data_IF_869274656250
#
_entry.id   IF_869274656250
#
_cell.length_a   1.000
_cell.length_b   1.000
_cell.length_c   1.000
_cell.angle_alpha   90.00
_cell.angle_beta   90.00
_cell.angle_gamma   90.00
#
_symmetry.space_group_name_H-M   'P 1'
#
loop_
_entity.id
_entity.type
_entity.pdbx_description
1 polymer ?
#
# COMPACT_ATOMS: atom_id res chain seq x y z
N UNK A 1 20.61 1.33 -24.71
CA UNK A 1 20.16 1.76 -25.59
C UNK A 1 18.64 1.23 -25.34
N UNK A 2 17.68 1.81 -24.25
CA UNK A 2 16.40 1.56 -24.11
C UNK A 2 15.48 2.44 -25.21
N UNK A 3 14.89 1.22 -25.93
CA UNK A 3 13.51 2.09 -26.57
C UNK A 3 12.79 2.85 -25.93
N UNK A 4 12.43 4.13 -26.09
CA UNK A 4 11.31 5.16 -25.36
C UNK A 4 9.96 3.88 -25.46
N UNK A 5 9.71 3.25 -23.55
CA UNK A 5 8.61 2.63 -23.80
C UNK A 5 7.37 3.30 -24.17
N UNK A 6 7.17 4.14 -24.36
CA UNK A 6 5.77 5.29 -24.45
C UNK A 6 6.38 5.96 -25.44
N UNK A 7 5.67 6.22 -26.46
CA UNK A 7 5.90 7.39 -27.68
C UNK A 7 4.54 9.01 -27.51
N UNK A 8 4.20 8.25 -25.92
CA UNK A 8 2.94 9.35 -25.49
C UNK A 8 3.40 10.27 -24.90
N UNK A 9 2.97 11.82 -25.88
CA UNK A 9 2.89 12.96 -25.12
C UNK A 9 2.79 13.29 -23.71
N UNK A 10 3.15 14.15 -23.22
CA UNK A 10 3.65 13.88 -21.94
C UNK A 10 2.06 14.30 -21.44
N UNK A 11 1.23 14.86 -21.77
CA UNK A 11 -0.58 14.82 -21.48
C UNK A 11 -1.32 13.73 -21.80
N UNK A 12 -0.95 12.69 -22.48
CA UNK A 12 -0.86 11.99 -22.95
C UNK A 12 -1.25 10.07 -21.65
N UNK A 13 0.35 10.56 -21.25
CA UNK A 13 0.94 10.05 -20.56
C UNK A 13 -0.26 9.88 -19.01
N UNK A 14 -0.63 11.52 -19.09
CA UNK A 14 -1.18 11.62 -17.82
C UNK A 14 -3.01 11.28 -17.38
N UNK A 15 -3.29 11.73 -18.73
CA UNK A 15 -5.01 10.92 -19.22
C UNK A 15 -4.95 9.26 -19.14
N UNK A 16 -3.85 8.71 -19.48
CA UNK A 16 -4.03 7.36 -19.46
C UNK A 16 -3.58 6.67 -18.22
N UNK A 17 -3.03 7.48 -17.06
CA UNK A 17 -2.46 6.59 -16.14
C UNK A 17 -4.24 6.86 -14.85
N UNK A 18 -5.15 8.15 -15.32
CA UNK A 18 -5.67 8.37 -14.65
C UNK A 18 -7.18 7.71 -15.11
N UNK A 19 -7.22 7.77 -16.58
CA UNK A 19 -8.16 6.90 -16.79
C UNK A 19 -7.98 5.10 -16.43
N UNK A 20 -6.73 4.31 -16.31
CA UNK A 20 -6.49 3.22 -16.10
C UNK A 20 -6.76 3.44 -14.36
N UNK A 21 -6.39 4.00 -13.46
CA UNK A 21 -6.68 4.50 -11.97
C UNK A 21 -8.66 4.28 -11.52
N UNK A 22 -9.07 5.12 -12.90
CA UNK A 22 -10.65 5.77 -12.57
C UNK A 22 -11.38 4.24 -12.99
N UNK A 23 -10.32 3.43 -14.09
CA UNK A 23 -11.90 2.26 -14.57
C UNK A 23 -11.26 0.95 -13.32
N UNK A 24 -10.17 0.86 -13.33
CA UNK A 24 -9.99 -0.02 -11.95
C UNK A 24 -10.54 -0.04 -10.55
N UNK A 25 -10.69 1.54 -10.29
CA UNK A 25 -11.29 1.92 -8.76
C UNK A 25 -12.71 1.86 -9.27
N UNK A 26 -13.16 2.16 -9.96
CA UNK A 26 -14.90 2.45 -11.15
C UNK A 26 -15.44 0.80 -10.67
N UNK A 27 -14.47 0.07 -11.70
CA UNK A 27 -14.89 -1.40 -11.74
C UNK A 27 -14.86 -2.30 -10.36
N UNK A 28 -14.16 -1.94 -9.47
CA UNK A 28 -13.90 -2.53 -8.45
C UNK A 28 -14.98 -2.30 -7.26
N UNK A 29 -15.34 -1.24 -7.29
CA UNK A 29 -16.35 -0.34 -6.42
C UNK A 29 -17.33 -1.21 -6.88
N UNK A 30 -18.00 -1.22 -8.16
CA UNK A 30 -18.73 -1.65 -8.91
C UNK A 30 -19.14 -2.84 -8.59
N UNK A 31 -18.06 -3.90 -8.71
CA UNK A 31 -18.22 -5.43 -8.33
C UNK A 31 -18.00 -5.71 -7.28
N UNK A 32 -17.65 -5.28 -6.41
CA UNK A 32 -17.35 -5.36 -4.98
C UNK A 32 -18.45 -4.61 -3.93
N UNK A 33 -19.91 -3.80 -5.06
CA UNK A 33 -21.08 -3.59 -4.57
C UNK A 33 -22.18 -4.17 -5.02
N UNK A 34 -22.07 -4.53 -6.36
CA UNK A 34 -22.87 -5.35 -7.03
C UNK A 34 -23.80 -6.75 -7.18
N UNK A 35 -22.50 -7.71 -6.93
CA UNK A 35 -22.17 -8.85 -6.66
C UNK A 35 -22.89 -9.54 -4.81
N UNK A 36 -24.18 -9.94 -5.14
CA UNK A 36 -24.49 -10.90 -4.11
C UNK A 36 -24.06 -12.39 -3.82
N UNK A 37 -23.09 -12.50 -4.88
CA UNK A 37 -22.29 -13.59 -4.95
C UNK A 37 -21.10 -13.65 -3.85
N UNK A 38 -20.85 -12.67 -2.97
CA UNK A 38 -19.89 -12.22 -1.76
C UNK A 38 -20.64 -12.26 -0.87
N UNK A 39 -19.92 -13.56 0.07
CA UNK A 39 -20.81 -14.11 1.43
C UNK A 39 -20.66 -12.33 2.23
N UNK A 40 -21.41 -12.65 2.93
CA UNK A 40 -21.98 -11.13 3.50
C UNK A 40 -20.87 -10.44 4.95
N UNK A 41 -20.65 -9.24 4.54
CA UNK A 41 -19.41 -8.37 5.23
C UNK A 41 -19.35 -8.88 6.34
N UNK A 42 -19.81 -9.75 7.18
CA UNK A 42 -19.63 -10.75 8.43
C UNK A 42 -18.69 -12.12 8.22
N UNK A 43 -18.73 -12.10 7.21
CA UNK A 43 -17.70 -12.94 6.73
C UNK A 43 -16.91 -13.75 6.47
N UNK A 44 -15.85 -14.27 7.52
CA UNK A 44 -14.34 -14.56 7.73
C UNK A 44 -13.34 -14.04 6.40
N UNK A 45 -14.18 -15.11 4.73
CA UNK A 45 -13.75 -15.09 3.69
C UNK A 45 -13.84 -13.42 3.09
N UNK A 46 -14.76 -12.45 3.52
CA UNK A 46 -15.08 -11.78 2.82
C UNK A 46 -13.49 -10.82 2.21
N UNK A 47 -12.43 -10.93 2.85
CA UNK A 47 -11.33 -9.99 2.97
C UNK A 47 -10.41 -10.38 1.63
N UNK A 48 -10.20 -12.17 1.73
CA UNK A 48 -9.93 -12.93 0.57
C UNK A 48 -10.38 -12.42 -0.82
N UNK A 49 -11.43 -13.15 -0.63
CA UNK A 49 -12.15 -12.72 -1.91
C UNK A 49 -12.29 -11.49 -2.77
N UNK A 50 -12.05 -10.32 -1.70
CA UNK A 50 -12.38 -8.80 -2.18
C UNK A 50 -10.62 -8.72 -2.46
N UNK A 51 -9.49 -9.27 -2.32
CA UNK A 51 -8.37 -9.06 -2.10
C UNK A 51 -8.04 -9.97 -3.86
N UNK A 52 -8.30 -11.11 -3.41
CA UNK A 52 -8.72 -11.71 -5.00
C UNK A 52 -9.33 -11.35 -5.98
N UNK A 53 -10.59 -10.84 -6.08
CA UNK A 53 -11.29 -9.84 -7.26
C UNK A 53 -10.78 -8.65 -7.65
N UNK A 54 -10.12 -7.95 -6.67
CA UNK A 54 -9.50 -6.55 -7.42
C UNK A 54 -8.08 -7.38 -7.46
N UNK A 55 -7.40 -8.15 -7.29
CA UNK A 55 -6.08 -8.53 -7.85
C UNK A 55 -6.38 -9.11 -9.78
N UNK A 56 -7.71 -9.78 -10.12
CA UNK A 56 -7.93 -10.02 -11.04
C UNK A 56 -8.65 -8.88 -11.63
N UNK A 57 -8.80 -8.00 -11.02
CA UNK A 57 -9.33 -6.83 -11.99
C UNK A 57 -8.36 -5.66 -12.12
N UNK A 58 -7.46 -5.80 -11.33
CA UNK A 58 -6.05 -4.79 -11.53
C UNK A 58 -5.46 -5.97 -12.97
N UNK A 59 -5.29 -6.96 -12.61
CA UNK A 59 -4.45 -7.81 -14.00
C UNK A 59 -5.00 -7.28 -15.19
N UNK A 60 -6.39 -7.63 -14.97
CA UNK A 60 -7.83 -7.42 -16.14
C UNK A 60 -7.11 -5.95 -16.56
N UNK A 61 -7.36 -4.94 -15.96
CA UNK A 61 -7.38 -3.61 -16.45
C UNK A 61 -5.96 -3.17 -17.13
N UNK A 62 -4.70 -3.84 -16.41
CA UNK A 62 -3.33 -3.84 -17.30
C UNK A 62 -3.27 -4.40 -18.11
N UNK A 63 -3.86 -5.95 -18.50
CA UNK A 63 -3.80 -6.46 -19.80
C UNK A 63 -4.42 -5.91 -20.63
N UNK A 64 -5.70 -5.39 -20.74
CA UNK A 64 -6.29 -3.92 -21.55
C UNK A 64 -5.32 -2.87 -22.44
N UNK A 65 -4.62 -2.23 -21.23
CA UNK A 65 -4.06 -0.85 -21.34
C UNK A 65 -2.68 -1.42 -21.75
N UNK A 66 -2.26 -2.50 -21.34
CA UNK A 66 -0.97 -2.51 -21.85
C UNK A 66 -1.22 -3.50 -23.91
N UNK A 67 -2.35 -4.34 -24.00
CA UNK A 67 -2.56 -4.65 -25.65
C UNK A 67 -2.75 -3.21 -25.62
N UNK A 68 -3.64 -2.40 -25.29
CA UNK A 68 -4.32 -1.09 -25.93
C UNK A 68 -2.77 -0.68 -26.83
N UNK A 69 -1.41 -0.40 -25.98
CA UNK A 69 -0.57 0.45 -26.06
C UNK A 69 0.70 -0.33 -26.78
N UNK A 70 0.35 -1.46 -27.26
CA UNK A 70 1.36 -2.68 -27.77
C UNK A 70 2.95 -2.76 -26.47
N UNK A 71 2.50 -2.63 -25.27
CA UNK A 71 2.98 -3.11 -24.26
C UNK A 71 3.34 -4.40 -23.60
N UNK A 72 4.35 -4.93 -22.78
CA UNK A 72 4.29 -5.91 -22.42
C UNK A 72 4.24 -6.19 -20.78
N UNK A 73 4.09 -6.87 -20.20
CA UNK A 73 3.78 -6.94 -18.71
C UNK A 73 5.45 -6.67 -17.95
N UNK A 74 6.32 -7.17 -18.75
CA UNK A 74 7.94 -6.61 -18.04
C UNK A 74 8.32 -4.98 -18.17
N UNK A 75 7.27 -4.71 -19.34
CA UNK A 75 7.60 -3.53 -19.22
C UNK A 75 7.06 -2.51 -18.09
N UNK A 76 5.92 -3.14 -17.84
CA UNK A 76 5.16 -2.87 -16.23
C UNK A 76 5.86 -3.21 -14.93
N UNK A 77 7.10 -3.42 -15.40
CA UNK A 77 7.51 -4.10 -14.30
C UNK A 77 6.93 -5.37 -13.47
N UNK A 78 6.10 -5.95 -13.94
CA UNK A 78 5.21 -7.60 -13.75
C UNK A 78 5.53 -8.62 -14.34
N UNK A 79 7.23 -9.08 -14.09
CA UNK A 79 7.80 -10.06 -14.48
C UNK A 79 7.77 -10.92 -12.86
N UNK A 80 7.66 -11.94 -12.76
CA UNK A 80 8.21 -13.29 -12.10
C UNK A 80 9.73 -13.79 -12.50
N UNK A 81 10.47 -13.41 -11.27
CA UNK A 81 11.88 -13.26 -11.39
C UNK A 81 12.56 -14.03 -10.52
N UNK A 82 13.63 -14.83 -10.59
CA UNK A 82 14.78 -15.34 -9.52
C UNK A 82 14.38 -14.15 -8.25
N UNK A 83 14.84 -12.76 -8.12
CA UNK A 83 14.49 -12.02 -7.11
C UNK A 83 13.17 -11.32 -6.60
N UNK A 84 11.92 -12.03 -7.03
CA UNK A 84 10.63 -11.89 -6.85
C UNK A 84 10.02 -12.58 -5.38
N UNK A 85 10.70 -13.38 -5.29
CA UNK A 85 10.16 -14.10 -4.32
C UNK A 85 11.07 -13.59 -2.38
N UNK A 86 12.59 -13.45 -2.75
CA UNK A 86 13.12 -12.67 -2.01
C UNK A 86 12.90 -11.33 -1.96
N UNK A 87 12.57 -11.08 -2.85
CA UNK A 87 12.15 -9.30 -2.85
C UNK A 87 11.13 -9.23 -1.90
N UNK A 88 10.04 -9.48 -2.15
CA UNK A 88 8.70 -10.16 -1.03
C UNK A 88 9.23 -9.99 0.42
N UNK A 89 9.90 -11.27 0.59
CA UNK A 89 10.40 -11.41 1.74
C UNK A 89 11.10 -10.09 2.43
N UNK A 90 12.14 -9.63 1.84
CA UNK A 90 12.94 -8.40 1.77
C UNK A 90 12.10 -7.30 2.49
N UNK A 91 10.89 -7.32 1.57
CA UNK A 91 9.91 -5.73 2.30
C UNK A 91 9.33 -6.27 3.38
N UNK A 92 9.02 -7.79 3.77
CA UNK A 92 8.04 -8.18 4.88
C UNK A 92 8.77 -7.40 5.94
N UNK A 93 10.31 -7.99 5.74
CA UNK A 93 11.23 -7.58 6.93
C UNK A 93 11.78 -5.88 7.23
N UNK A 94 12.01 -5.24 6.37
CA UNK A 94 11.89 -4.12 6.31
C UNK A 94 10.64 -3.28 6.58
N UNK A 95 9.15 -3.75 6.33
CA UNK A 95 8.17 -3.52 6.98
C UNK A 95 7.83 -3.68 7.91
N UNK A 96 8.03 -4.48 8.92
CA UNK A 96 8.02 -5.12 10.25
C UNK A 96 9.06 -4.62 11.39
N UNK A 97 10.24 -4.01 10.31
CA UNK A 97 11.32 -3.53 11.36
C UNK A 97 10.93 -2.10 11.18
N UNK A 98 9.85 -1.22 10.33
CA UNK A 98 9.13 0.37 10.12
C UNK A 98 8.37 0.47 11.19
N UNK A 99 7.55 -0.64 11.59
CA UNK A 99 6.29 -0.87 11.77
C UNK A 99 6.50 -1.00 13.69
N UNK A 100 7.24 -1.81 13.74
CA UNK A 100 8.45 -2.23 15.23
C UNK A 100 8.40 -0.70 16.00
N UNK A 101 9.52 0.00 14.87
CA UNK A 101 10.26 1.17 15.75
C UNK A 101 9.04 1.85 15.68
N UNK A 102 7.99 1.99 14.85
CA UNK A 102 6.52 3.08 15.23
C UNK A 102 6.05 2.48 16.60
N UNK A 103 5.63 1.38 16.87
CA UNK A 103 5.06 0.41 18.15
C UNK A 103 5.59 1.13 19.04
N UNK A 104 7.16 0.37 19.40
CA UNK A 104 8.04 0.28 20.43
C UNK A 104 7.99 1.79 20.85
N UNK A 105 7.94 2.65 19.95
CA UNK A 105 8.24 4.44 20.13
C UNK A 105 6.84 4.73 20.84
N UNK A 106 5.71 4.71 19.81
CA UNK A 106 4.53 4.49 20.73
C UNK A 106 4.31 4.29 22.44
N UNK A 107 4.41 2.90 22.40
CA UNK A 107 4.73 2.30 24.20
C UNK A 107 5.90 3.08 24.59
N UNK A 108 6.75 3.47 24.15
CA UNK A 108 7.76 3.92 25.12
C UNK A 108 7.54 5.40 25.47
N UNK A 109 6.95 6.09 25.17
CA UNK A 109 6.67 7.71 25.45
C UNK A 109 5.35 7.69 25.46
N UNK A 110 4.19 6.77 25.57
CA UNK A 110 3.35 7.33 25.77
C UNK A 110 2.27 5.97 26.88
N UNK A 111 1.09 6.43 27.42
CA UNK A 111 0.49 5.75 28.09
C UNK A 111 -0.17 4.51 27.66
N UNK A 112 0.43 4.26 26.18
CA UNK A 112 -0.35 2.83 25.67
C UNK A 112 0.41 1.85 26.12
N UNK A 113 -0.07 0.65 26.31
CA UNK A 113 0.75 -0.66 26.67
C UNK A 113 0.07 -1.50 25.22
N UNK A 114 0.79 -2.77 25.48
CA UNK A 114 0.70 -3.97 24.53
C UNK A 114 0.15 -5.35 25.68
N UNK A 115 -1.14 -5.53 25.52
CA UNK A 115 -1.36 -6.91 26.47
C UNK A 115 -2.17 -7.50 25.65
N UNK A 116 -1.87 -9.64 26.41
CA UNK A 116 -2.06 -9.99 25.43
C UNK A 116 -4.29 -10.24 25.56
N UNK A 117 -4.33 -10.28 24.76
CA UNK A 117 -6.02 -10.80 23.97
C UNK A 117 -7.01 -11.93 25.04
N UNK A 118 -7.52 -11.68 25.91
CA UNK A 118 -8.36 -12.50 26.74
C UNK A 118 -8.65 -13.98 26.27
N UNK A 119 -8.92 -13.68 24.56
CA UNK A 119 -9.62 -14.81 23.89
C UNK A 119 -8.96 -14.33 22.56
N UNK A 120 -8.36 -15.64 22.03
CA UNK A 120 -7.34 -15.73 20.63
C UNK A 120 -8.46 -16.34 19.79
N UNK A 121 -8.84 -16.35 18.67
CA UNK A 121 -9.11 -17.00 17.71
C UNK A 121 -8.02 -17.33 16.53
N UNK A 122 -7.05 -17.81 16.79
CA UNK A 122 -6.24 -18.60 16.07
C UNK A 122 -6.29 -18.44 14.38
N UNK A 123 -7.65 -19.64 14.25
CA UNK A 123 -7.74 -19.42 12.89
C UNK A 123 -8.49 -17.74 12.38
N UNK A 124 -9.36 -17.37 13.13
CA UNK A 124 -9.63 -15.50 12.54
C UNK A 124 -8.30 -15.30 12.26
N UNK A 125 -7.02 -15.34 12.65
CA UNK A 125 -5.92 -14.26 12.92
C UNK A 125 -5.18 -14.84 11.84
N UNK A 126 -4.94 -15.98 11.67
CA UNK A 126 -4.11 -16.75 10.59
C UNK A 126 -4.98 -16.50 8.90
N UNK A 127 -6.54 -16.50 9.02
CA UNK A 127 -7.49 -16.06 7.51
C UNK A 127 -7.19 -14.62 7.74
N UNK A 128 -7.13 -13.71 8.75
CA UNK A 128 -6.77 -12.26 8.48
C UNK A 128 -5.30 -12.26 8.26
N UNK A 129 -3.87 -12.98 8.11
CA UNK A 129 -2.53 -12.52 7.71
C UNK A 129 -3.08 -13.22 6.43
N UNK A 130 -3.63 -13.93 5.91
CA UNK A 130 -3.81 -14.68 4.35
C UNK A 130 -4.82 -13.46 3.52
N UNK A 131 -5.71 -13.20 3.91
CA UNK A 131 -6.46 -12.38 3.66
C UNK A 131 -5.12 -10.67 2.83
N UNK A 132 -4.58 -10.65 3.78
CA UNK A 132 -3.76 -9.19 4.03
C UNK A 132 -2.82 -9.13 2.21
N UNK A 133 -2.49 -10.77 1.84
CA UNK A 133 -1.44 -10.92 0.73
C UNK A 133 -2.40 -10.34 -0.70
N UNK A 134 -3.62 -10.82 -0.91
CA UNK A 134 -3.91 -10.56 -2.22
C UNK A 134 -4.45 -9.18 -2.01
N UNK A 135 -4.59 -8.34 -1.07
CA UNK A 135 -5.28 -7.31 -0.94
C UNK A 135 -4.19 -6.18 -0.68
N UNK A 136 -3.28 -6.11 -0.10
CA UNK A 136 -1.96 -5.36 -0.47
C UNK A 136 -1.27 -5.37 -1.65
N UNK A 137 -1.39 -6.80 -2.72
CA UNK A 137 -1.08 -7.47 -3.84
C UNK A 137 -2.21 -6.72 -4.81
N UNK A 138 -3.25 -6.22 -4.89
CA UNK A 138 -3.93 -6.27 -5.57
C UNK A 138 -3.36 -4.37 -5.86
N UNK A 139 -3.69 -3.84 -4.88
CA UNK A 139 -3.29 -2.40 -4.38
C UNK A 139 -1.76 -2.11 -5.47
N UNK A 140 -0.80 -2.75 -4.91
CA UNK A 140 0.82 -2.17 -5.41
C UNK A 140 0.70 -3.11 -6.99
N UNK A 141 -0.08 -3.58 -7.37
CA UNK A 141 -0.23 -4.20 -9.05
C UNK A 141 -1.06 -2.89 -9.51
N UNK A 142 -1.96 -2.21 -9.08
CA UNK A 142 -3.25 -1.12 -9.75
C UNK A 142 -2.51 0.23 -9.61
N UNK A 143 -1.42 0.28 -8.42
CA UNK A 143 -0.95 1.87 -8.02
C UNK A 143 0.53 1.67 -8.49
N UNK A 144 1.74 1.00 -8.59
CA UNK A 144 2.90 0.69 -8.69
C UNK A 144 3.09 -0.36 -9.83
N UNK A 145 2.17 -0.67 -10.77
CA UNK A 145 2.70 -1.87 -11.71
C UNK A 145 2.56 -0.71 -12.71
N UNK A 146 1.47 -0.46 -13.82
CA UNK A 146 1.77 0.15 -15.67
C UNK A 146 1.53 1.42 -14.95
N UNK A 147 0.62 2.22 -14.34
CA UNK A 147 0.24 3.91 -14.81
C UNK A 147 1.91 4.19 -13.88
N UNK A 148 2.02 3.88 -12.74
CA UNK A 148 3.16 4.52 -12.46
C UNK A 148 4.65 4.34 -13.22
N UNK A 149 4.41 3.37 -13.86
CA UNK A 149 5.97 3.06 -14.86
C UNK A 149 5.76 4.07 -15.87
N UNK A 150 4.37 4.16 -16.59
CA UNK A 150 4.06 5.51 -17.33
C UNK A 150 4.67 6.21 -16.97
N UNK A 151 4.02 7.38 -16.14
CA UNK A 151 4.37 8.26 -15.34
C UNK A 151 5.92 8.56 -15.16
N UNK A 152 6.76 7.88 -14.12
CA UNK A 152 7.69 7.83 -13.60
C UNK A 152 8.73 8.20 -14.83
N UNK A 153 8.60 6.87 -16.23
CA UNK A 153 9.34 7.36 -17.41
C UNK A 153 9.22 8.21 -18.39
N UNK A 154 7.91 9.26 -18.10
CA UNK A 154 7.75 10.42 -18.52
C UNK A 154 8.25 11.71 -17.83
N UNK A 155 8.07 11.76 -16.36
CA UNK A 155 8.12 12.76 -15.56
C UNK A 155 9.14 12.54 -14.90
N UNK A 156 9.71 11.64 -14.37
CA UNK A 156 10.29 11.12 -13.31
C UNK A 156 10.07 10.83 -12.20
N UNK A 157 10.57 10.75 -11.03
CA UNK A 157 10.44 9.85 -10.30
C UNK A 157 9.28 10.82 -8.87
N UNK A 158 9.63 11.83 -9.03
CA UNK A 158 8.97 12.84 -8.36
C UNK A 158 7.60 13.39 -7.92
N UNK A 159 7.59 13.74 -9.90
CA UNK A 159 5.83 13.86 -10.14
C UNK A 159 4.86 12.43 -9.98
N UNK A 160 5.52 10.93 -10.55
CA UNK A 160 4.36 9.82 -10.05
C UNK A 160 4.28 9.64 -8.28
N UNK A 161 5.37 10.11 -7.78
CA UNK A 161 5.31 9.77 -6.31
C UNK A 161 4.10 10.66 -6.01
N UNK A 162 4.12 12.05 -6.21
CA UNK A 162 3.31 12.81 -5.60
C UNK A 162 1.59 12.66 -6.05
N UNK A 163 1.43 12.48 -7.73
CA UNK A 163 0.54 11.83 -8.27
C UNK A 163 0.08 10.48 -7.86
N UNK A 164 0.68 9.22 -7.84
CA UNK A 164 0.09 8.17 -7.42
C UNK A 164 -0.71 8.33 -5.93
N UNK A 165 0.59 8.99 -4.88
CA UNK A 165 -0.31 9.38 -3.67
C UNK A 165 -1.31 10.11 -3.15
N UNK A 166 -1.52 10.96 -3.84
CA UNK A 166 -2.82 11.47 -4.13
C UNK A 166 -4.18 10.65 -4.32
N UNK A 167 -3.93 9.77 -5.80
CA UNK A 167 -4.61 9.03 -6.48
C UNK A 167 -5.28 7.72 -5.32
N UNK A 168 -3.79 7.32 -4.57
CA UNK A 168 -4.00 6.40 -3.40
C UNK A 168 -4.77 6.98 -2.72
N UNK A 169 -4.76 7.59 -2.19
CA UNK A 169 -5.41 7.93 -0.50
C UNK A 169 -6.87 8.56 -1.48
N UNK A 170 -7.05 9.12 -2.10
CA UNK A 170 -8.46 9.18 -2.79
C UNK A 170 -9.31 7.72 -3.16
N UNK A 171 -8.53 7.03 -3.67
CA UNK A 171 -8.93 5.46 -3.23
C UNK A 171 -9.75 5.29 -2.02
N UNK A 172 -8.54 5.31 -1.20
CA UNK A 172 -9.04 5.15 -0.19
C UNK A 172 -10.36 5.44 1.01
N UNK A 173 -10.50 6.79 0.07
CA UNK A 173 -11.48 8.03 0.68
C UNK A 173 -12.79 7.46 -0.10
N UNK A 174 -12.95 6.85 -1.19
CA UNK A 174 -13.74 6.01 -2.10
C UNK A 174 -14.61 5.12 -1.38
N UNK A 175 -13.45 4.20 -0.76
CA UNK A 175 -13.31 3.21 -0.15
C UNK A 175 -14.14 3.52 1.14
N UNK A 176 -14.48 4.48 1.86
CA UNK A 176 -14.89 5.21 3.01
C UNK A 176 -14.50 5.61 3.67
N UNK A 177 -13.16 5.58 3.81
CA UNK A 177 -11.88 6.69 4.64
C UNK A 177 -12.55 7.83 4.81
N UNK A 178 -12.13 8.48 6.27
CA UNK A 178 -11.94 9.94 6.21
C UNK A 178 -11.02 10.32 5.56
N UNK A 179 -10.94 11.71 4.82
CA UNK A 179 -10.23 12.42 4.20
C UNK A 179 -8.57 12.66 5.27
N UNK A 180 -8.38 13.21 6.02
CA UNK A 180 -7.80 12.75 7.00
C UNK A 180 -7.09 11.40 7.62
N UNK A 181 -7.69 10.58 7.58
CA UNK A 181 -7.14 9.42 7.75
C UNK A 181 -6.46 8.29 6.43
N UNK A 182 -6.92 9.64 5.53
CA UNK A 182 -6.52 8.81 4.13
C UNK A 182 -5.38 9.47 3.68
N UNK A 183 -5.29 10.81 3.72
CA UNK A 183 -3.56 11.21 3.71
C UNK A 183 -2.47 11.69 4.80
N UNK A 184 -3.49 11.21 6.30
CA UNK A 184 -2.15 11.03 7.32
C UNK A 184 -1.86 9.84 7.15
N UNK A 185 -2.13 8.41 6.66
CA UNK A 185 -1.58 7.20 6.15
C UNK A 185 -1.23 6.77 4.89
N UNK A 186 -2.23 6.68 4.01
CA UNK A 186 -2.14 5.64 2.59
C UNK A 186 -1.10 6.56 1.84
N UNK A 187 -1.51 8.35 1.84
CA UNK A 187 -1.00 9.14 1.17
C UNK A 187 0.74 9.07 1.94
N UNK A 188 1.12 9.49 2.84
CA UNK A 188 2.08 8.55 3.22
C UNK A 188 3.22 7.34 2.91
N UNK A 189 2.72 6.12 3.39
CA UNK A 189 2.96 5.41 2.87
C UNK A 189 3.33 5.06 1.24
N UNK A 190 2.32 5.70 0.67
CA UNK A 190 2.70 5.79 -0.93
C UNK A 190 3.71 5.82 -1.27
N UNK A 191 4.36 7.12 -0.63
CA UNK A 191 6.17 7.31 -0.82
C UNK A 191 7.34 6.03 -0.95
N UNK A 192 6.73 5.40 0.05
CA UNK A 192 7.72 4.35 0.73
C UNK A 192 6.97 3.46 -0.31
N UNK A 193 6.16 2.74 -0.40
CA UNK A 193 5.62 1.98 -1.82
C UNK A 193 6.25 2.04 -3.02
N UNK A 194 6.45 2.96 -3.32
CA UNK A 194 7.09 4.15 -4.67
C UNK A 194 8.41 3.42 -5.08
N UNK A 195 8.78 3.85 -3.86
CA UNK A 195 10.43 3.89 -3.64
C UNK A 195 10.63 1.92 -3.68
N UNK A 196 10.00 1.59 -2.69
CA UNK A 196 10.08 0.37 -2.88
C UNK A 196 10.22 -0.45 -4.06
N UNK A 197 8.78 -0.09 -5.11
CA UNK A 197 8.84 -0.46 -6.27
C UNK A 197 9.92 0.10 -7.37
N UNK A 198 10.87 1.56 -7.24
CA UNK A 198 11.57 1.69 -8.14
C UNK A 198 13.10 1.03 -8.07
N UNK A 199 13.64 0.93 -6.52
CA UNK A 199 14.46 0.72 -6.26
C UNK A 199 14.98 -0.79 -6.25
N UNK A 200 13.68 -1.67 -6.24
CA UNK A 200 13.47 -3.25 -6.92
C UNK A 200 12.90 -3.42 -8.24
N UNK A 201 12.79 -2.53 -9.01
CA UNK A 201 12.33 -3.12 -9.98
C UNK A 201 11.29 -3.44 -10.76
N UNK A 202 10.46 -3.72 -9.28
CA UNK A 202 9.05 -4.65 -9.18
C UNK A 202 8.50 -4.49 -8.11
N UNK A 203 6.72 -4.95 -8.54
CA UNK A 203 6.13 -4.59 -7.36
C UNK A 203 6.22 -5.71 -6.04
N UNK A 204 7.24 -6.45 -5.75
CA UNK A 204 7.28 -7.59 -5.01
C UNK A 204 7.80 -7.30 -3.24
N UNK A 205 8.83 -6.02 -3.47
CA UNK A 205 9.20 -5.38 -1.95
C UNK A 205 7.90 -4.46 -1.55
N UNK A 206 7.62 -3.59 -2.62
CA UNK A 206 6.73 -2.94 -1.65
C UNK A 206 4.99 -3.63 -1.30
N UNK A 207 5.00 -5.04 -2.40
CA UNK A 207 3.92 -5.86 -1.19
C UNK A 207 4.34 -6.16 0.08
N UNK A 208 5.64 -6.75 0.23
CA UNK A 208 5.99 -7.45 1.74
C UNK A 208 6.15 -6.30 2.27
N UNK A 209 6.34 -5.29 2.04
CA UNK A 209 6.04 -3.98 3.24
C UNK A 209 4.64 -3.59 3.10
N UNK A 210 3.63 -3.65 2.37
CA UNK A 210 2.61 -3.19 2.79
C UNK A 210 1.81 -4.49 3.50
N UNK A 211 2.24 -5.58 3.33
CA UNK A 211 1.55 -6.63 3.60
C UNK A 211 1.92 -6.76 5.24
N UNK A 212 3.55 -6.48 5.89
CA UNK A 212 4.20 -6.64 7.10
C UNK A 212 3.39 -5.29 7.53
N UNK A 213 3.00 -4.34 7.06
CA UNK A 213 2.47 -2.91 7.88
C UNK A 213 0.82 -3.60 8.63
N UNK A 214 0.04 -4.19 7.49
CA UNK A 214 -1.04 -4.33 7.51
C UNK A 214 -0.89 -5.91 8.55
N UNK A 215 -0.39 -6.10 8.45
CA UNK A 215 -0.38 -7.50 9.59
C UNK A 215 0.19 -7.10 10.75
N UNK A 216 0.98 -6.92 11.03
CA UNK A 216 1.79 -5.90 12.35
C UNK A 216 0.50 -5.42 12.86
N UNK A 217 -0.21 -4.29 11.90
CA UNK A 217 -1.50 -3.30 12.96
C UNK A 217 -2.93 -4.03 13.19
N UNK A 218 -3.01 -5.31 12.34
CA UNK A 218 -3.74 -6.55 12.56
C UNK A 218 -3.35 -6.76 14.40
N UNK A 219 -2.75 -7.76 14.05
CA UNK A 219 -1.60 -8.87 14.96
C UNK A 219 -1.76 -8.14 16.76
N UNK A 220 -1.84 -6.06 16.31
CA UNK A 220 -1.82 -5.91 17.40
C UNK A 220 -3.22 -5.19 17.98
N UNK A 221 -4.33 -5.22 16.99
CA UNK A 221 -5.70 -5.26 17.63
C UNK A 221 -5.41 -3.36 16.74
N UNK A 222 -4.94 -3.15 15.85
CA UNK A 222 -5.35 -1.74 15.36
C UNK A 222 -6.21 -1.82 13.80
N UNK A 223 -6.72 -2.74 13.56
CA UNK A 223 -7.53 -3.06 12.37
C UNK A 223 -8.84 -4.07 13.23
N UNK A 224 -8.68 -4.82 13.76
CA UNK A 224 -10.03 -5.97 14.13
C UNK A 224 -9.60 -6.29 15.49
N UNK A 225 -10.91 -6.79 15.88
CA UNK A 225 -10.72 -6.93 17.46
C UNK A 225 -10.40 -8.47 17.47
N UNK A 226 -10.46 -9.04 16.57
CA UNK A 226 -9.44 -10.72 16.79
C UNK A 226 -8.53 -10.59 16.21
N UNK A 227 -7.53 -9.70 17.16
CA UNK A 227 -5.78 -9.58 17.45
C UNK A 227 -5.17 -10.68 18.52
N UNK A 228 -3.87 -10.88 18.17
CA UNK A 228 -3.49 -11.88 19.44
C UNK A 228 -3.25 -11.16 20.51
N UNK A 229 -2.39 -9.70 20.30
CA UNK A 229 -2.02 -8.70 21.26
C UNK A 229 -3.61 -7.36 20.57
N UNK A 230 -3.71 -6.75 22.43
CA UNK A 230 -4.16 -5.35 22.10
C UNK A 230 -3.81 -4.20 22.70
N UNK A 231 -3.53 -3.74 21.70
CA UNK A 231 -2.87 -2.25 21.64
C UNK A 231 -3.91 -0.74 22.80
N UNK A 232 -4.05 -1.10 24.04
CA UNK A 232 -4.68 -0.31 24.51
C UNK A 232 -3.92 0.66 25.51
N UNK A 233 -5.12 2.02 25.81
CA UNK A 233 -4.29 2.70 27.16
C UNK A 233 -4.38 2.43 28.31
N UNK A 234 -3.39 2.73 29.22
CA UNK A 234 -3.10 2.19 31.02
C UNK A 234 -4.67 3.05 31.13
N UNK A 235 -5.18 2.31 32.18
CA UNK A 235 -6.42 2.37 32.45
C UNK A 235 -5.94 3.72 33.74
N UNK A 236 -4.81 3.88 33.83
CA UNK A 236 -4.80 5.35 34.50
C UNK A 236 -4.83 6.67 33.49
N UNK A 237 -4.81 6.54 32.46
CA UNK A 237 -4.59 7.15 31.20
C UNK A 237 -5.50 8.63 30.94
N UNK A 238 -5.61 9.12 30.85
CA UNK A 238 -6.02 11.01 30.95
C UNK A 238 -6.78 11.44 29.82
N UNK A 239 -7.67 12.32 29.19
CA UNK A 239 -7.85 12.78 27.84
C UNK A 239 -6.24 13.07 27.68
N UNK A 240 -6.19 13.69 27.97
CA UNK A 240 -4.58 14.64 27.40
C UNK A 240 -3.29 13.65 27.23
N UNK A 241 -3.27 12.16 28.10
CA UNK A 241 -2.33 11.35 28.01
C UNK A 241 -2.97 10.89 25.71
N UNK A 242 -4.01 10.21 25.38
CA UNK A 242 -4.69 10.19 24.49
C UNK A 242 -4.65 10.60 23.42
N UNK A 243 -4.76 12.05 23.58
CA UNK A 243 -4.50 13.29 22.45
C UNK A 243 -2.87 13.07 22.30
N UNK A 244 -1.98 13.13 23.48
CA UNK A 244 -0.31 12.90 23.45
C UNK A 244 0.02 11.98 22.47
N UNK A 245 -0.31 10.71 22.45
CA UNK A 245 -0.57 9.55 21.85
C UNK A 245 -1.15 9.60 20.08
N UNK A 246 -2.05 10.25 20.22
CA UNK A 246 -2.45 10.23 19.25
C UNK A 246 -1.11 11.31 18.14
N UNK A 247 -1.15 12.90 18.92
CA UNK A 247 -0.06 13.54 18.30
C UNK A 247 1.52 13.16 18.27
N UNK A 248 1.51 12.19 18.84
CA UNK A 248 2.92 11.43 18.31
C UNK A 248 2.85 10.33 17.72
N UNK A 249 1.71 9.55 17.00
CA UNK A 249 1.66 8.76 16.19
C UNK A 249 1.57 10.03 14.80
N UNK A 250 1.27 10.85 14.76
CA UNK A 250 0.99 12.05 13.50
C UNK A 250 2.51 12.28 13.57
N UNK A 251 3.05 12.60 14.42
CA UNK A 251 4.38 13.19 14.08
C UNK A 251 5.36 11.72 13.52
N UNK A 252 4.90 11.16 13.93
CA UNK A 252 5.74 9.51 13.52
C UNK A 252 5.87 9.60 12.55
N UNK A 253 3.99 9.30 11.59
CA UNK A 253 3.97 9.42 9.79
C UNK A 253 4.48 10.52 9.36
N UNK A 254 4.71 11.94 10.02
CA UNK A 254 5.41 12.65 9.42
C UNK A 254 6.47 12.59 9.31
N UNK A 255 7.35 11.87 10.24
CA UNK A 255 8.84 11.51 10.31
C UNK A 255 9.10 10.35 9.02
N UNK A 256 8.68 9.41 9.04
CA UNK A 256 8.40 8.76 7.90
C UNK A 256 8.22 9.20 6.37
N UNK A 257 7.26 10.32 6.46
CA UNK A 257 7.15 11.04 5.48
C UNK A 257 8.33 11.72 4.47
N UNK A 258 8.74 12.57 5.96
CA UNK A 258 10.11 13.21 5.86
C UNK A 258 11.35 12.48 5.30
N UNK A 259 11.54 11.00 5.66
CA UNK A 259 12.45 9.82 5.13
C UNK A 259 12.31 9.97 3.72
N UNK A 260 11.11 9.28 3.47
CA UNK A 260 10.42 8.58 2.36
C UNK A 260 10.59 9.99 1.18
N UNK A 261 10.45 11.00 1.29
CA UNK A 261 10.72 12.24 0.51
C UNK A 261 12.26 12.47 0.61
N UNK A 262 13.14 12.46 1.87
CA UNK A 262 14.51 12.73 1.63
C UNK A 262 15.12 11.60 0.39
N UNK A 263 14.64 10.31 0.77
CA UNK A 263 15.16 8.98 -0.10
C UNK A 263 14.53 9.04 -1.86
N UNK A 264 13.40 9.39 -1.94
CA UNK A 264 12.86 10.10 -3.31
C UNK A 264 13.61 10.98 -3.83
N UNK A 265 14.16 12.51 -2.71
CA UNK A 265 15.03 13.02 -3.32
C UNK A 265 16.45 12.63 -4.01
N UNK A 266 17.08 11.65 -3.22
CA UNK A 266 18.59 10.59 -3.39
C UNK A 266 18.15 9.88 -4.27
N UNK A 267 17.05 9.12 -4.53
CA UNK A 267 17.07 8.27 -5.66
C UNK A 267 16.25 8.95 -7.11
N UNK A 268 16.30 10.04 -6.92
CA UNK A 268 16.24 10.85 -8.19
C UNK A 268 16.99 11.44 -8.59
N UNK A 269 18.21 11.79 -7.75
CA UNK A 269 19.27 12.17 -8.37
C UNK A 269 20.28 10.64 -8.80
N UNK A 270 20.08 9.59 -7.96
CA UNK A 270 20.94 9.06 -8.47
C UNK A 270 20.61 8.23 -9.86
N UNK A 271 19.43 7.97 -10.44
CA UNK A 271 18.87 7.64 -11.46
C UNK A 271 19.01 8.44 -12.87
N UNK A 272 19.28 9.69 -12.39
CA UNK A 272 19.36 10.77 -13.77
C UNK A 272 21.23 10.57 -14.23
N UNK A 273 21.82 9.49 -13.08
CA UNK A 273 24.03 9.36 -13.65
C UNK A 273 23.86 8.33 -14.41
N UNK A 274 22.67 7.31 -14.81
CA UNK A 274 22.50 6.33 -15.25
C UNK A 274 22.00 6.25 -16.46
N UNK A 275 21.67 7.20 -16.70
CA UNK A 275 21.22 7.45 -17.84
C UNK A 275 21.93 8.45 -19.23
#
# INVERSE_FOLDING_TARGET
>A
MGKQLYTHSRYRAVVTALVFWAVFVGVFVVVSRSFSFFPPIASPWWGVRHGITGTLLALGTTAVFLRWQQVTFHNAGLVWSRTTLPGFFTGLVVGALVFAAILFTLIGFTMLEISPAATVNYEAVFLGCVMLVPLAFMEELAFRGYPFRLLNTTYGLWVVQIVTAVVFALYHVAGGWSVAAAFSGPFVWSFVFGLGAVLSRGIAVPTGIHVALNVGQMLVGMKRDDSIWKLSFLSTASPSDRAGAETLGLVLQGMVFVVALAATAWGARTNKKTE
#
